data_IF_567654044397
#
_entry.id   IF_567654044397
#
_cell.length_a   1.000
_cell.length_b   1.000
_cell.length_c   1.000
_cell.angle_alpha   90.00
_cell.angle_beta   90.00
_cell.angle_gamma   90.00
#
_symmetry.space_group_name_H-M   'P 1'
#
loop_
_entity.id
_entity.type
_entity.pdbx_description
1 polymer ?
#
# COMPACT_ATOMS: atom_id res chain seq x y z
N UNK A 1 -13.69 -18.40 26.84
CA UNK A 1 -13.53 -17.36 26.28
C UNK A 1 -12.41 -17.00 25.81
N UNK A 2 -12.25 -16.86 24.60
CA UNK A 2 -10.78 -16.67 24.33
C UNK A 2 -10.40 -15.16 24.97
N UNK A 3 -9.90 -14.50 25.11
CA UNK A 3 -9.74 -13.04 25.67
C UNK A 3 -10.13 -12.23 24.07
N UNK A 4 -10.28 -11.11 24.28
CA UNK A 4 -11.02 -10.32 23.28
C UNK A 4 -9.72 -9.11 23.64
N UNK A 5 -8.69 -9.41 23.16
CA UNK A 5 -7.40 -8.33 22.79
C UNK A 5 -7.62 -7.42 22.23
N UNK A 6 -7.07 -5.84 22.26
CA UNK A 6 -7.27 -5.30 21.30
C UNK A 6 -6.31 -5.44 20.01
N UNK A 7 -7.04 -5.30 18.53
CA UNK A 7 -6.20 -5.73 17.74
C UNK A 7 -4.70 -4.93 17.53
N UNK A 8 -4.76 -3.51 18.23
CA UNK A 8 -3.17 -2.78 18.41
C UNK A 8 -2.50 -3.36 19.42
N UNK A 9 -3.03 -4.12 20.16
CA UNK A 9 -2.13 -4.42 21.23
C UNK A 9 -1.55 -5.82 21.35
N UNK A 10 -2.96 -6.70 20.32
CA UNK A 10 -1.68 -7.83 19.93
C UNK A 10 -0.99 -7.26 18.60
N UNK A 11 -0.59 -6.21 17.48
CA UNK A 11 -0.03 -6.42 16.61
C UNK A 11 1.68 -5.42 17.69
N UNK A 12 1.52 -5.27 18.37
CA UNK A 12 2.07 -4.54 18.67
C UNK A 12 3.41 -5.24 19.88
N UNK A 13 2.25 -6.41 20.13
CA UNK A 13 3.01 -7.77 20.77
C UNK A 13 3.95 -8.94 19.70
N UNK A 14 3.17 -8.81 18.45
CA UNK A 14 3.92 -9.86 17.55
C UNK A 14 4.93 -8.59 17.31
N UNK A 15 4.89 -7.67 17.01
CA UNK A 15 6.53 -6.81 16.47
C UNK A 15 7.21 -6.69 17.51
N UNK A 16 7.07 -6.99 18.62
CA UNK A 16 8.07 -7.12 19.30
C UNK A 16 8.46 -8.58 20.02
N UNK A 17 7.81 -9.62 19.55
CA UNK A 17 8.65 -10.71 19.47
C UNK A 17 8.45 -11.75 18.32
N UNK A 18 7.89 -11.42 17.23
CA UNK A 18 8.35 -11.75 15.61
C UNK A 18 9.68 -11.34 15.38
N UNK A 19 10.74 -12.52 14.92
CA UNK A 19 11.70 -12.17 14.23
C UNK A 19 11.02 -11.17 12.62
N UNK A 20 11.83 -10.50 12.41
CA UNK A 20 11.80 -9.49 11.08
C UNK A 20 10.97 -10.27 9.87
N UNK A 21 11.75 -11.29 9.58
CA UNK A 21 11.73 -12.37 8.64
C UNK A 21 10.01 -12.74 8.37
N UNK A 22 9.53 -12.75 10.12
CA UNK A 22 8.30 -13.72 9.73
C UNK A 22 7.40 -12.29 10.18
N UNK A 23 7.54 -11.36 10.93
CA UNK A 23 7.48 -10.07 10.78
C UNK A 23 6.20 -9.19 9.41
N UNK A 24 7.29 -9.46 8.51
CA UNK A 24 6.74 -8.90 7.47
C UNK A 24 5.83 -9.81 6.13
N UNK A 25 6.21 -10.97 6.34
CA UNK A 25 5.07 -11.99 6.54
C UNK A 25 3.74 -11.92 6.82
N UNK A 26 3.82 -11.30 7.90
CA UNK A 26 2.60 -11.16 9.01
C UNK A 26 1.80 -10.16 8.24
N UNK A 27 2.61 -9.18 7.96
CA UNK A 27 1.75 -8.15 7.96
C UNK A 27 1.71 -8.02 5.67
N UNK A 28 2.36 -8.52 5.75
CA UNK A 28 2.10 -9.01 3.87
C UNK A 28 0.57 -9.80 3.90
N UNK A 29 0.51 -10.37 4.47
CA UNK A 29 -0.75 -11.59 4.69
C UNK A 29 -2.17 -10.23 5.51
N UNK A 30 -1.98 -9.44 6.35
CA UNK A 30 -2.61 -8.57 6.76
C UNK A 30 -3.04 -7.51 5.81
N UNK A 31 -1.98 -7.18 4.89
CA UNK A 31 -2.27 -5.75 3.85
C UNK A 31 -3.30 -6.89 2.62
N UNK A 32 -2.57 -8.26 2.50
CA UNK A 32 -3.61 -9.01 1.37
C UNK A 32 -5.21 -9.27 1.69
N UNK A 33 -5.30 -9.35 3.15
CA UNK A 33 -7.07 -9.46 3.47
C UNK A 33 -7.11 -8.08 3.27
N UNK A 34 -6.98 -6.97 3.97
CA UNK A 34 -7.46 -5.86 3.47
C UNK A 34 -7.55 -5.12 2.12
N UNK A 35 -6.73 -5.63 1.46
CA UNK A 35 -6.83 -5.11 -0.19
C UNK A 35 -7.90 -6.17 -0.66
N UNK A 36 -8.00 -7.76 -0.36
CA UNK A 36 -9.25 -8.22 -1.05
C UNK A 36 -10.17 -8.02 -0.42
N UNK A 37 -10.30 -7.33 1.21
CA UNK A 37 -11.87 -7.29 1.46
C UNK A 37 -12.04 -5.66 0.94
N UNK A 38 -11.20 -4.89 -0.19
CA UNK A 38 -11.58 -3.35 -0.03
C UNK A 38 -11.46 -3.88 -1.76
N UNK A 39 -11.22 -4.61 -2.36
CA UNK A 39 -11.73 -4.79 -3.98
C UNK A 39 -12.97 -5.35 -4.05
N UNK A 40 -13.15 -6.79 -3.19
CA UNK A 40 -14.56 -6.93 -3.19
C UNK A 40 -15.67 -6.47 -2.97
N UNK A 41 -15.67 -4.66 -3.30
CA UNK A 41 -16.54 -3.88 -2.97
C UNK A 41 -16.42 -3.11 -4.86
N UNK A 42 -15.62 -3.61 -5.44
CA UNK A 42 -15.54 -3.03 -6.91
C UNK A 42 -15.63 -4.10 -7.55
N UNK A 43 -15.07 -5.59 -7.80
CA UNK A 43 -14.66 -6.40 -8.56
C UNK A 43 -15.52 -7.80 -7.82
N UNK A 44 -15.73 -8.38 -8.55
CA UNK A 44 -16.31 -10.03 -7.99
C UNK A 44 -16.00 -10.72 -8.97
N UNK A 45 -14.99 -11.36 -8.55
CA UNK A 45 -15.24 -12.43 -7.19
C UNK A 45 -14.14 -12.40 -6.28
N UNK A 46 -14.39 -12.96 -4.87
CA UNK A 46 -13.95 -13.14 -3.88
C UNK A 46 -12.46 -13.99 -3.98
N UNK A 47 -11.04 -13.82 -3.83
CA UNK A 47 -10.33 -14.62 -3.46
C UNK A 47 -9.97 -15.45 -2.85
N UNK A 48 -10.08 -16.85 -2.71
CA UNK A 48 -9.41 -17.49 -2.26
C UNK A 48 -8.44 -17.67 -0.93
N UNK A 49 -8.29 -18.05 -0.04
CA UNK A 49 -7.46 -18.27 1.44
C UNK A 49 -6.12 -17.82 0.74
N UNK A 50 -6.06 -19.31 -0.03
CA UNK A 50 -4.82 -19.84 -0.47
C UNK A 50 -4.27 -18.43 -1.91
N UNK A 51 -5.01 -18.10 -2.83
CA UNK A 51 -4.87 -16.63 -3.36
C UNK A 51 -4.07 -15.88 -3.00
N UNK A 52 -4.65 -15.01 -1.62
CA UNK A 52 -4.05 -13.82 -0.79
C UNK A 52 -2.54 -14.40 0.10
N UNK A 53 -2.61 -15.50 0.19
CA UNK A 53 -1.50 -16.08 0.73
C UNK A 53 -0.23 -16.20 -0.02
N UNK A 54 -0.61 -16.59 -1.36
CA UNK A 54 0.62 -16.69 -2.22
C UNK A 54 0.66 -15.39 -3.24
N UNK A 55 -0.16 -14.64 -3.04
CA UNK A 55 -0.24 -13.32 -3.46
C UNK A 55 1.10 -12.37 -3.04
N UNK A 56 0.46 -12.60 -1.29
CA UNK A 56 1.22 -11.60 0.57
C UNK A 56 2.85 -12.21 -0.27
N UNK A 57 3.03 -13.86 0.04
CA UNK A 57 4.30 -14.13 -0.68
C UNK A 57 4.94 -13.44 -1.56
N UNK A 58 4.27 -13.46 -2.59
CA UNK A 58 4.93 -13.61 -3.66
C UNK A 58 5.37 -11.50 -3.83
N UNK A 59 4.50 -10.98 -3.45
CA UNK A 59 4.63 -9.11 -3.31
C UNK A 59 5.66 -9.13 -2.70
N UNK A 60 5.74 -9.97 -1.54
CA UNK A 60 7.38 -9.53 -0.65
C UNK A 60 8.59 -10.03 -1.17
N UNK A 61 8.30 -10.83 -1.83
CA UNK A 61 9.49 -11.36 -2.61
C UNK A 61 10.16 -10.37 -3.78
N UNK A 62 9.25 -9.64 -4.39
CA UNK A 62 9.51 -9.14 -6.09
C UNK A 62 9.57 -7.79 -4.93
N UNK A 63 9.16 -6.90 -3.75
CA UNK A 63 9.49 -6.16 -2.93
C UNK A 63 10.86 -5.91 -2.32
N UNK A 64 11.45 -6.59 -2.01
CA UNK A 64 12.78 -7.40 -1.08
C UNK A 64 13.78 -7.21 -2.70
N UNK A 65 13.51 -8.42 -3.90
CA UNK A 65 14.16 -8.08 -4.83
C UNK A 65 14.45 -6.65 -5.31
N UNK A 66 13.73 -6.36 -5.77
CA UNK A 66 13.28 -4.38 -6.17
C UNK A 66 14.46 -3.46 -5.32
N UNK A 67 14.09 -4.17 -3.69
CA UNK A 67 14.62 -2.48 -3.22
C UNK A 67 16.30 -3.59 -2.81
N UNK A 68 16.72 -4.55 -2.81
CA UNK A 68 17.99 -4.76 -3.20
C UNK A 68 18.53 -4.37 -4.57
N UNK A 69 18.20 -4.77 -5.71
CA UNK A 69 18.76 -4.20 -6.78
C UNK A 69 18.99 -2.21 -6.89
N UNK A 70 18.03 -1.96 -6.35
CA UNK A 70 17.85 -0.19 -6.60
C UNK A 70 18.69 0.35 -4.72
N UNK A 71 19.13 -0.50 -4.46
CA UNK A 71 20.25 -0.11 -3.07
C UNK A 71 21.55 0.25 -3.56
N UNK A 72 21.87 0.25 -4.83
CA UNK A 72 23.10 0.46 -5.39
C UNK A 72 23.24 1.97 -6.11
N UNK A 73 21.83 2.16 -6.73
CA UNK A 73 21.71 3.66 -7.59
C UNK A 73 20.24 4.06 -7.04
N UNK A 74 20.18 5.25 -6.45
CA UNK A 74 19.64 6.44 -6.75
C UNK A 74 20.14 7.52 -4.96
N UNK A 75 21.21 8.45 -5.24
CA UNK A 75 21.22 9.15 -4.32
C UNK A 75 19.81 10.00 -5.01
N UNK A 76 18.19 9.89 -3.91
CA UNK A 76 16.98 10.26 -4.70
C UNK A 76 17.35 12.06 -3.88
N UNK A 77 17.65 12.76 -4.45
CA UNK A 77 17.16 14.42 -4.30
C UNK A 77 15.41 14.10 -4.39
N UNK A 78 15.75 14.01 -3.07
CA UNK A 78 13.92 14.44 -2.58
C UNK A 78 13.77 15.84 -2.58
N UNK A 79 12.83 16.24 -3.45
CA UNK A 79 12.21 17.55 -3.73
C UNK A 79 11.30 17.35 -2.65
N UNK A 80 11.73 18.06 -1.60
CA UNK A 80 11.02 17.99 -0.36
C UNK A 80 9.54 18.88 -0.98
N UNK A 81 8.53 19.04 -0.46
CA UNK A 81 7.62 19.99 -0.98
C UNK A 81 7.42 21.27 0.17
N UNK A 82 7.85 22.53 -0.67
CA UNK A 82 7.73 23.41 0.46
C UNK A 82 6.71 24.31 0.00
N UNK A 83 5.80 24.75 1.08
CA UNK A 83 4.66 25.70 1.01
C UNK A 83 5.29 26.79 0.19
N UNK A 84 4.64 27.27 -0.84
CA UNK A 84 5.34 28.59 -1.65
C UNK A 84 5.11 29.56 -0.53
N UNK A 85 5.91 30.85 -1.04
CA UNK A 85 6.05 31.88 -0.18
C UNK A 85 5.37 33.39 -0.91
N UNK A 86 4.41 33.68 -0.21
CA UNK A 86 4.24 35.10 -1.35
C UNK A 86 3.11 34.99 -1.97
N UNK A 87 2.31 35.62 -2.99
CA UNK A 87 0.68 35.75 -3.44
C UNK A 87 1.04 34.34 -5.03
N UNK A 88 1.89 33.56 -4.87
CA UNK A 88 2.03 32.46 -5.81
C UNK A 88 0.73 31.55 -6.20
N UNK A 89 0.08 31.31 -7.28
CA UNK A 89 -1.06 30.59 -7.36
C UNK A 89 -1.06 29.24 -7.33
N UNK A 90 -1.66 28.72 -6.61
CA UNK A 90 -1.49 27.24 -6.25
C UNK A 90 -2.96 26.54 -6.98
N UNK A 91 -2.55 26.07 -8.33
CA UNK A 91 -3.65 25.05 -8.78
C UNK A 91 -3.44 23.37 -8.29
N UNK A 92 -4.61 22.86 -7.98
CA UNK A 92 -4.43 21.32 -7.18
C UNK A 92 -5.22 20.66 -8.96
N UNK A 93 -4.75 20.00 -9.64
CA UNK A 93 -4.73 19.05 -11.03
C UNK A 93 -5.19 17.74 -10.59
N UNK A 94 -6.37 17.64 -10.97
CA UNK A 94 -6.61 16.20 -11.25
C UNK A 94 -7.48 15.23 -12.23
N UNK A 95 -7.01 14.43 -12.83
CA UNK A 95 -7.16 13.40 -14.32
C UNK A 95 -7.70 12.09 -14.10
N UNK A 96 -9.18 12.17 -13.34
CA UNK A 96 -9.93 11.04 -13.52
C UNK A 96 -9.73 9.96 -15.04
N UNK A 97 -9.73 8.93 -14.72
CA UNK A 97 -9.56 8.09 -16.64
C UNK A 97 -10.35 6.52 -15.82
N UNK A 98 -11.36 6.71 -16.88
CA UNK A 98 -12.07 5.35 -16.77
C UNK A 98 -11.86 4.22 -18.05
N UNK A 99 -11.23 3.15 -17.46
CA UNK A 99 -10.61 2.78 -19.01
C UNK A 99 -11.51 1.82 -19.25
N UNK A 100 -13.17 1.39 -18.87
CA UNK A 100 -13.59 0.71 -19.45
C UNK A 100 -14.63 1.78 -20.75
N UNK A 101 -14.42 3.21 -20.90
CA UNK A 101 -14.86 3.79 -21.95
C UNK A 101 -13.87 4.66 -22.60
N UNK A 102 -12.60 4.34 -22.28
CA UNK A 102 -11.64 4.87 -22.43
C UNK A 102 -11.57 6.12 -23.19
N UNK A 103 -11.91 7.06 -21.62
CA UNK A 103 -12.50 8.49 -21.64
C UNK A 103 -11.82 8.46 -20.54
N UNK A 104 -11.40 9.76 -20.36
CA UNK A 104 -10.73 10.46 -19.04
C UNK A 104 -11.31 11.82 -19.39
N UNK A 105 -11.25 12.73 -18.22
CA UNK A 105 -11.27 14.23 -17.81
C UNK A 105 -9.80 15.00 -17.34
N UNK A 106 -10.13 15.96 -17.34
CA UNK A 106 -9.15 16.81 -16.44
C UNK A 106 -9.82 18.12 -15.87
N UNK A 107 -9.74 18.19 -14.19
CA UNK A 107 -10.31 19.21 -13.66
C UNK A 107 -9.30 20.18 -12.79
N UNK A 108 -9.01 21.29 -12.77
CA UNK A 108 -7.91 22.17 -11.75
C UNK A 108 -8.90 22.87 -10.40
N UNK A 109 -9.11 23.11 -9.15
CA UNK A 109 -9.30 24.06 -8.75
C UNK A 109 -8.31 24.95 -8.03
N UNK A 110 -8.54 26.26 -8.15
CA UNK A 110 -7.82 27.29 -7.83
C UNK A 110 -7.40 27.38 -6.49
#
# INVERSE_FOLDING_TARGET
>A
MLPQIPFNEWMLNQAIHLKTEVFEKLLMIIWGLWTNRNTNLWEDPARTTSDIFFNSMTWLEEFQKSNTINAAWKQRITHIWQPTFGNEFKLNMDGPFIPQLTRGGIGGVP
#
